data_IF_263558347542
#
_entry.id   IF_263558347542
#
_cell.length_a   1.000
_cell.length_b   1.000
_cell.length_c   1.000
_cell.angle_alpha   90.00
_cell.angle_beta   90.00
_cell.angle_gamma   90.00
#
_symmetry.space_group_name_H-M   'P 1'
#
loop_
_entity.id
_entity.type
_entity.pdbx_description
1 polymer ?
#
# COMPACT_ATOMS: atom_id res chain seq x y z
N UNK A 1 -100.12 27.16 -25.02
CA UNK A 1 -99.05 26.78 -26.65
C UNK A 1 -97.54 26.88 -26.87
N UNK A 2 -97.18 26.15 -26.13
CA UNK A 2 -95.76 26.71 -26.62
C UNK A 2 -94.60 26.17 -25.48
N UNK A 3 -93.79 24.39 -26.58
CA UNK A 3 -93.34 23.49 -26.31
C UNK A 3 -91.42 24.14 -25.89
N UNK A 4 -91.37 23.46 -24.58
CA UNK A 4 -90.19 23.78 -24.23
C UNK A 4 -88.93 22.42 -24.61
N UNK A 5 -88.05 22.87 -25.63
CA UNK A 5 -87.31 21.85 -25.35
C UNK A 5 -85.81 21.77 -24.71
N UNK A 6 -85.95 20.48 -23.85
CA UNK A 6 -84.76 20.27 -23.28
C UNK A 6 -83.16 19.68 -23.93
N UNK A 7 -82.27 20.54 -23.74
CA UNK A 7 -81.11 19.92 -24.28
C UNK A 7 -80.44 19.25 -22.71
N UNK A 8 -80.39 17.95 -23.59
CA UNK A 8 -79.12 16.83 -22.86
C UNK A 8 -77.24 17.48 -22.74
N UNK A 9 -77.20 17.99 -21.92
CA UNK A 9 -75.23 18.69 -21.78
C UNK A 9 -75.03 16.67 -21.41
N UNK A 10 -74.10 16.31 -22.46
CA UNK A 10 -72.98 15.38 -21.96
C UNK A 10 -71.77 15.78 -21.55
N UNK A 11 -71.97 15.77 -20.35
CA UNK A 11 -70.09 15.80 -19.77
C UNK A 11 -69.30 14.44 -19.67
N UNK A 12 -68.89 14.71 -21.18
CA UNK A 12 -67.61 13.66 -22.00
C UNK A 12 -66.21 13.69 -20.41
N UNK A 13 -66.17 13.06 -19.43
CA UNK A 13 -65.16 12.90 -18.35
C UNK A 13 -63.83 12.37 -19.50
N UNK A 14 -63.19 13.36 -19.90
CA UNK A 14 -61.41 13.42 -20.77
C UNK A 14 -60.45 12.56 -19.68
N UNK A 15 -60.27 11.50 -19.56
CA UNK A 15 -59.41 10.63 -18.30
C UNK A 15 -57.98 10.58 -18.95
N UNK A 16 -56.96 12.19 -18.66
CA UNK A 16 -55.54 11.97 -19.09
C UNK A 16 -54.89 10.95 -18.22
N UNK A 17 -54.36 9.65 -19.45
CA UNK A 17 -53.52 9.25 -18.93
C UNK A 17 -52.12 9.54 -18.97
N UNK A 18 -51.64 10.29 -18.13
CA UNK A 18 -50.20 10.75 -17.73
C UNK A 18 -48.92 9.79 -18.24
N UNK A 19 -48.97 9.12 -19.28
CA UNK A 19 -47.56 8.37 -19.38
C UNK A 19 -46.53 9.16 -18.69
N UNK A 20 -45.91 8.87 -17.72
CA UNK A 20 -44.53 9.56 -17.39
C UNK A 20 -43.66 8.90 -17.99
N UNK A 21 -42.83 9.57 -19.28
CA UNK A 21 -41.85 9.13 -19.83
C UNK A 21 -40.54 8.78 -18.69
N UNK A 22 -40.18 7.78 -18.42
CA UNK A 22 -38.90 8.28 -17.48
C UNK A 22 -38.17 7.89 -18.38
N UNK A 23 -37.20 9.13 -18.87
CA UNK A 23 -36.16 9.08 -19.84
C UNK A 23 -34.64 8.45 -19.16
N UNK A 24 -34.10 7.69 -20.52
CA UNK A 24 -32.97 6.76 -19.70
C UNK A 24 -32.32 7.94 -18.68
N UNK A 25 -32.25 8.61 -17.70
CA UNK A 25 -31.52 8.73 -16.88
C UNK A 25 -29.97 8.82 -17.58
N UNK A 26 -29.18 9.70 -17.65
CA UNK A 26 -28.32 10.29 -18.27
C UNK A 26 -27.03 9.38 -17.57
N UNK A 27 -26.25 7.93 -17.58
CA UNK A 27 -25.40 7.75 -17.08
C UNK A 27 -24.56 8.60 -17.12
N UNK A 28 -23.77 8.78 -15.26
CA UNK A 28 -22.49 10.13 -15.27
C UNK A 28 -21.64 9.42 -16.09
N UNK A 29 -20.76 10.57 -16.50
CA UNK A 29 -19.56 10.06 -17.19
C UNK A 29 -18.62 9.23 -16.00
N UNK A 30 -17.93 8.01 -16.60
CA UNK A 30 -17.33 7.14 -15.40
C UNK A 30 -16.42 8.11 -14.86
N UNK A 31 -16.23 7.65 -13.48
CA UNK A 31 -14.79 8.51 -12.74
C UNK A 31 -14.18 7.62 -13.11
N UNK A 32 -12.52 8.08 -13.58
CA UNK A 32 -11.61 8.14 -14.04
C UNK A 32 -10.68 7.90 -12.46
N UNK A 33 -9.87 6.96 -12.53
CA UNK A 33 -9.39 6.58 -10.99
C UNK A 33 -7.69 5.93 -11.63
N UNK A 34 -6.81 6.59 -11.61
CA UNK A 34 -5.22 6.63 -11.98
C UNK A 34 -5.26 5.89 -10.86
N UNK A 35 -4.27 4.38 -10.83
CA UNK A 35 -3.55 4.11 -9.87
C UNK A 35 -2.28 3.89 -10.13
N UNK A 36 -1.49 4.71 -9.59
CA UNK A 36 -0.06 4.18 -9.04
C UNK A 36 0.65 3.44 -7.70
N UNK A 37 1.65 2.44 -8.37
CA UNK A 37 2.41 1.91 -7.81
C UNK A 37 4.05 1.49 -8.21
N UNK A 38 4.65 1.81 -7.10
CA UNK A 38 6.26 1.43 -7.38
C UNK A 38 6.98 0.05 -8.19
N UNK A 39 6.19 -1.03 -7.73
CA UNK A 39 6.44 -2.24 -8.25
C UNK A 39 6.26 -2.45 -9.43
N UNK A 40 6.28 -3.37 -10.62
CA UNK A 40 5.67 -4.14 -11.83
C UNK A 40 4.82 -4.32 -11.46
N UNK A 41 3.43 -4.80 -12.54
CA UNK A 41 1.91 -4.92 -12.37
C UNK A 41 1.79 -6.45 -11.99
N UNK A 42 3.19 -7.42 -12.55
CA UNK A 42 2.65 -8.72 -11.51
C UNK A 42 3.58 -8.31 -10.05
N UNK A 43 2.75 -8.87 -9.20
CA UNK A 43 3.39 -8.19 -7.55
C UNK A 43 2.19 -7.70 -6.58
N UNK A 44 2.58 -7.89 -5.55
CA UNK A 44 1.65 -7.35 -4.64
C UNK A 44 0.65 -6.36 -4.83
N UNK A 45 1.28 -5.35 -5.23
CA UNK A 45 0.19 -4.06 -5.11
C UNK A 45 -0.32 -4.46 -6.47
N UNK A 46 0.23 -5.23 -7.48
CA UNK A 46 -1.34 -5.00 -8.83
C UNK A 46 -2.01 -6.17 -8.45
N UNK A 47 -1.19 -7.18 -7.76
CA UNK A 47 -3.14 -8.40 -7.25
C UNK A 47 -4.08 -7.60 -6.49
N UNK A 48 -3.56 -6.78 -5.85
CA UNK A 48 -4.60 -5.83 -4.26
C UNK A 48 -5.50 -4.69 -5.46
N UNK A 49 -4.53 -3.89 -6.43
CA UNK A 49 -4.97 -3.03 -7.49
C UNK A 49 -5.97 -3.58 -8.66
N UNK A 50 -5.34 -4.90 -9.10
CA UNK A 50 -6.96 -5.45 -9.63
C UNK A 50 -7.89 -6.29 -8.99
N UNK A 51 -7.91 -6.19 -7.76
CA UNK A 51 -8.74 -6.86 -7.33
C UNK A 51 -9.70 -6.10 -6.77
N UNK A 52 -9.01 -5.00 -6.48
CA UNK A 52 -9.50 -3.77 -5.83
C UNK A 52 -10.51 -3.09 -7.11
N UNK A 53 -10.16 -2.71 -8.51
CA UNK A 53 -10.82 -2.34 -9.67
C UNK A 53 -12.02 -3.48 -9.97
N UNK A 54 -11.93 -4.90 -9.86
CA UNK A 54 -12.51 -5.83 -10.39
C UNK A 54 -14.08 -5.68 -9.76
N UNK A 55 -13.64 -5.49 -8.53
CA UNK A 55 -14.44 -5.31 -6.91
C UNK A 55 -15.51 -3.97 -7.39
N UNK A 56 -14.82 -2.88 -7.57
CA UNK A 56 -15.88 -1.60 -7.92
C UNK A 56 -16.50 -1.62 -9.14
N UNK A 57 -15.74 -2.62 -10.27
CA UNK A 57 -17.02 -3.23 -11.23
C UNK A 57 -18.08 -3.68 -10.78
N UNK A 58 -18.07 -4.52 -10.26
CA UNK A 58 -18.87 -5.40 -9.21
C UNK A 58 -19.84 -4.44 -8.56
N UNK A 59 -19.54 -3.78 -7.99
CA UNK A 59 -20.28 -3.20 -6.92
C UNK A 59 -21.08 -1.79 -7.51
N UNK A 60 -20.41 -1.51 -8.50
CA UNK A 60 -21.09 -0.42 -9.16
C UNK A 60 -20.38 -0.15 -10.93
N UNK A 61 -21.48 -0.47 -11.88
CA UNK A 61 -20.81 -1.24 -12.75
C UNK A 61 -21.27 0.04 -14.08
N UNK A 62 -19.62 0.40 -14.54
CA UNK A 62 -19.43 1.32 -15.07
C UNK A 62 -19.68 2.90 -14.45
N UNK A 63 -19.46 2.89 -13.01
CA UNK A 63 -19.36 4.03 -12.39
C UNK A 63 -17.70 4.62 -12.00
N UNK A 64 -17.19 3.65 -12.35
CA UNK A 64 -15.48 3.89 -12.18
C UNK A 64 -14.47 3.18 -13.52
N UNK A 65 -13.64 4.40 -13.85
CA UNK A 65 -12.73 3.51 -15.03
C UNK A 65 -10.97 3.75 -14.17
N UNK A 66 -10.80 2.73 -13.56
CA UNK A 66 -9.48 2.38 -13.40
C UNK A 66 -8.59 1.91 -14.22
N UNK A 67 -7.65 2.96 -14.29
CA UNK A 67 -6.80 2.61 -14.84
C UNK A 67 -4.89 2.89 -14.23
N UNK A 68 -4.50 1.94 -14.49
CA UNK A 68 -3.38 1.06 -13.71
C UNK A 68 -2.18 1.88 -14.07
N UNK A 69 -1.11 2.34 -13.24
CA UNK A 69 0.05 2.56 -13.73
C UNK A 69 1.42 2.46 -12.97
N UNK A 70 1.88 0.86 -12.77
CA UNK A 70 2.80 -0.16 -12.57
C UNK A 70 3.96 0.96 -12.70
N UNK A 71 5.19 0.47 -11.59
CA UNK A 71 6.85 0.54 -11.90
C UNK A 71 6.95 1.80 -12.12
N UNK A 72 5.86 2.81 -11.18
CA UNK A 72 6.70 4.05 -10.90
C UNK A 72 6.03 5.23 -12.01
N UNK A 73 5.47 4.56 -13.42
CA UNK A 73 5.56 5.28 -13.96
C UNK A 73 4.53 6.80 -14.00
N UNK A 74 3.69 7.25 -13.09
CA UNK A 74 3.58 8.34 -12.05
C UNK A 74 4.42 9.36 -11.43
N UNK A 75 5.62 9.02 -11.33
CA UNK A 75 6.86 8.95 -10.46
C UNK A 75 7.48 8.16 -9.27
N UNK A 76 8.51 8.44 -8.30
CA UNK A 76 8.31 7.33 -7.15
C UNK A 76 7.30 7.76 -5.93
N UNK A 77 7.07 6.46 -5.12
CA UNK A 77 6.14 6.96 -4.02
C UNK A 77 6.10 7.90 -3.39
N UNK A 78 6.63 9.09 -3.25
CA UNK A 78 6.62 10.24 -2.66
C UNK A 78 5.63 11.28 -3.46
N UNK A 79 6.56 11.11 -4.72
CA UNK A 79 5.80 12.12 -5.74
C UNK A 79 4.19 11.68 -6.17
N UNK A 80 3.56 10.28 -5.79
CA UNK A 80 2.59 10.07 -6.33
C UNK A 80 1.42 10.31 -4.74
N UNK A 81 2.47 9.89 -3.38
CA UNK A 81 1.51 10.69 -2.26
C UNK A 81 1.38 12.26 -2.63
N UNK A 82 2.48 12.49 -2.85
CA UNK A 82 2.01 14.17 -3.22
C UNK A 82 1.30 14.69 -3.75
N UNK A 83 0.81 13.86 -4.86
CA UNK A 83 0.02 14.28 -5.99
C UNK A 83 -1.45 13.46 -5.63
N UNK A 84 -1.38 12.85 -4.60
CA UNK A 84 -2.79 11.98 -4.28
C UNK A 84 -3.07 13.60 -2.93
N UNK A 85 -2.27 13.79 -2.28
CA UNK A 85 -2.70 14.72 -1.52
C UNK A 85 -3.03 15.97 -2.57
N UNK A 86 -2.30 16.47 -3.34
CA UNK A 86 -2.95 18.32 -3.77
C UNK A 86 -4.12 17.55 -5.00
N UNK A 87 -4.39 16.25 -4.95
CA UNK A 87 -5.58 15.85 -6.03
C UNK A 87 -5.28 15.83 -7.44
N UNK A 88 -3.74 15.85 -8.21
CA UNK A 88 -3.55 15.55 -9.58
C UNK A 88 -3.36 13.94 -9.83
N UNK A 89 -3.40 13.47 -8.82
CA UNK A 89 -3.69 11.87 -9.00
C UNK A 89 -4.81 11.56 -8.18
N UNK A 90 -5.81 10.42 -8.72
CA UNK A 90 -6.96 10.10 -7.67
C UNK A 90 -6.17 9.14 -6.86
N UNK A 91 -5.25 8.07 -7.04
CA UNK A 91 -5.10 7.50 -5.97
C UNK A 91 -3.65 6.49 -5.85
N UNK A 92 -3.20 6.09 -4.75
CA UNK A 92 -2.01 5.46 -4.98
C UNK A 92 -1.90 4.39 -4.04
N UNK A 93 -1.26 2.98 -4.23
CA UNK A 93 -0.76 2.41 -3.55
C UNK A 93 0.75 1.98 -3.33
N UNK A 94 0.68 2.81 -1.72
CA UNK A 94 2.58 2.91 -1.44
C UNK A 94 2.58 2.39 -0.14
N UNK A 95 3.80 2.77 -0.18
CA UNK A 95 4.40 2.04 1.41
C UNK A 95 4.03 2.72 2.48
N UNK A 96 3.98 2.32 3.45
CA UNK A 96 3.81 3.30 4.94
C UNK A 96 5.27 4.03 5.28
N UNK A 97 6.21 3.24 5.12
CA UNK A 97 7.50 4.38 5.45
C UNK A 97 7.42 5.32 4.62
N UNK A 98 7.31 5.20 3.85
CA UNK A 98 6.92 6.68 2.63
C UNK A 98 5.86 7.66 3.29
N UNK A 99 4.88 7.06 3.24
CA UNK A 99 3.91 8.00 3.38
C UNK A 99 3.82 8.75 5.19
N UNK A 100 4.91 8.05 6.01
CA UNK A 100 5.27 8.28 7.41
C UNK A 100 5.73 9.89 7.31
N UNK A 101 6.47 10.47 6.31
CA UNK A 101 7.22 11.79 6.01
C UNK A 101 5.76 12.81 6.30
N UNK A 102 4.79 12.35 5.68
CA UNK A 102 3.57 13.31 5.22
C UNK A 102 2.78 13.05 7.00
N UNK A 103 2.69 11.91 7.21
CA UNK A 103 1.77 11.42 8.17
C UNK A 103 2.76 10.72 9.54
N UNK A 104 3.59 11.74 10.46
CA UNK A 104 4.57 10.89 10.98
C UNK A 104 4.58 9.86 12.17
N UNK A 105 3.00 9.49 12.50
CA UNK A 105 2.71 8.73 13.45
C UNK A 105 3.24 6.87 12.85
N UNK A 106 2.56 7.45 11.75
CA UNK A 106 3.07 6.19 10.87
C UNK A 106 4.44 5.75 10.59
N UNK A 107 5.29 6.05 11.27
CA UNK A 107 6.58 5.81 11.18
C UNK A 107 6.86 4.67 12.46
N UNK A 108 6.10 4.76 13.07
CA UNK A 108 5.96 3.74 14.02
C UNK A 108 5.77 2.09 13.58
N UNK A 109 5.14 2.01 12.83
CA UNK A 109 5.08 0.75 11.59
C UNK A 109 6.43 0.29 11.52
N UNK A 110 7.53 1.25 10.83
CA UNK A 110 9.16 0.95 10.38
C UNK A 110 9.60 0.63 11.81
N UNK A 111 9.38 0.55 12.66
CA UNK A 111 10.20 0.02 14.05
C UNK A 111 10.53 -1.41 13.52
N UNK A 112 11.99 -1.62 13.85
CA UNK A 112 13.04 -2.72 13.90
C UNK A 112 12.06 -4.08 14.64
N UNK A 113 12.40 -5.05 14.12
CA UNK A 113 11.40 -5.99 14.60
C UNK A 113 10.15 -5.70 15.62
N UNK A 114 9.42 -4.91 15.33
CA UNK A 114 8.13 -4.41 16.13
C UNK A 114 7.31 -5.59 16.03
N UNK A 115 6.62 -6.43 14.77
CA UNK A 115 5.27 -7.40 14.73
C UNK A 115 6.46 -8.91 15.31
N UNK A 116 5.44 -9.56 15.47
CA UNK A 116 6.07 -11.17 15.51
C UNK A 116 5.95 -12.07 14.48
N UNK A 117 5.27 -11.56 13.92
CA UNK A 117 5.02 -12.54 12.77
C UNK A 117 3.79 -11.42 11.49
N UNK A 118 3.41 -12.36 10.35
CA UNK A 118 2.46 -11.83 9.59
C UNK A 118 1.09 -11.78 10.18
N UNK A 119 0.57 -12.64 11.01
CA UNK A 119 -0.21 -12.00 11.65
C UNK A 119 -0.55 -11.77 13.15
N UNK A 120 0.30 -11.41 13.69
CA UNK A 120 0.54 -10.05 14.55
C UNK A 120 0.02 -8.51 13.75
N UNK A 121 0.97 -8.59 12.76
CA UNK A 121 0.79 -7.40 11.72
C UNK A 121 -0.72 -6.99 11.36
N UNK A 122 -0.94 -8.53 10.63
CA UNK A 122 -2.49 -7.92 10.34
C UNK A 122 -3.76 -7.52 11.40
N UNK A 123 -3.40 -8.38 12.63
CA UNK A 123 -4.16 -7.86 13.62
C UNK A 123 -4.25 -6.90 13.93
N UNK A 124 -3.22 -5.97 14.44
CA UNK A 124 -2.70 -4.72 14.32
C UNK A 124 -3.42 -3.75 13.39
N UNK A 125 -3.09 -3.84 12.30
CA UNK A 125 -3.28 -3.22 11.07
C UNK A 125 -4.33 -3.22 10.57
N UNK A 126 -5.67 -4.26 10.93
CA UNK A 126 -6.99 -4.34 10.59
C UNK A 126 -7.68 -3.63 11.77
N UNK A 127 -7.41 -3.77 13.20
CA UNK A 127 -7.64 -3.65 14.54
C UNK A 127 -7.64 -2.12 14.83
N UNK A 128 -8.03 -2.13 16.16
CA UNK A 128 -8.16 -0.13 16.16
C UNK A 128 -6.85 0.43 15.95
N UNK A 129 -5.69 0.42 16.39
CA UNK A 129 -4.97 0.87 16.06
C UNK A 129 -4.29 1.12 15.10
N UNK A 130 -4.27 0.36 14.21
CA UNK A 130 -4.18 0.02 12.22
C UNK A 130 -5.68 1.20 11.64
N UNK A 131 -6.64 1.28 12.43
CA UNK A 131 -7.90 2.24 12.33
C UNK A 131 -7.46 3.64 12.74
N UNK A 132 -6.95 4.01 14.03
CA UNK A 132 -6.56 5.26 14.63
C UNK A 132 -5.25 5.95 13.04
N UNK A 133 -4.39 5.16 13.17
CA UNK A 133 -3.35 5.41 11.92
C UNK A 133 -3.67 5.76 10.57
N UNK A 134 -5.02 5.17 10.14
CA UNK A 134 -5.48 5.64 9.27
C UNK A 134 -6.72 6.79 9.08
N UNK A 135 -7.24 6.86 10.36
CA UNK A 135 -7.48 8.15 10.78
C UNK A 135 -7.13 9.50 10.74
N UNK A 136 -5.32 9.64 10.81
CA UNK A 136 -4.32 10.31 11.38
C UNK A 136 -4.10 10.96 9.98
N UNK A 137 -4.40 10.37 8.80
CA UNK A 137 -3.65 9.89 7.54
C UNK A 137 -5.26 11.70 6.63
N UNK A 138 -6.14 11.63 7.09
CA UNK A 138 -6.85 12.64 6.98
C UNK A 138 -6.59 14.05 7.05
N UNK A 139 -6.33 14.46 8.33
CA UNK A 139 -5.85 15.43 8.97
C UNK A 139 -4.28 16.25 8.18
N UNK A 140 -3.85 15.18 7.10
CA UNK A 140 -2.57 15.56 6.34
C UNK A 140 -2.87 15.67 5.08
N UNK A 141 -4.27 15.56 4.76
CA UNK A 141 -5.00 15.54 3.04
C UNK A 141 -4.45 14.60 2.55
N UNK A 142 -5.11 13.23 3.26
CA UNK A 142 -4.82 11.89 2.38
C UNK A 142 -5.91 10.91 2.96
N UNK A 143 -6.52 10.42 2.49
CA UNK A 143 -7.83 9.28 2.78
C UNK A 143 -7.04 8.09 2.22
N UNK A 144 -7.23 7.57 3.72
CA UNK A 144 -6.50 5.92 3.66
C UNK A 144 -8.01 5.37 3.90
N UNK A 145 -7.82 3.82 2.93
CA UNK A 145 -9.12 2.99 2.44
C UNK A 145 -8.99 1.75 3.56
N UNK A 146 -7.87 1.22 3.12
CA UNK A 146 -6.77 -0.22 4.24
C UNK A 146 -5.85 -0.05 4.41
N UNK A 147 -5.23 -0.84 5.53
CA UNK A 147 -3.70 -1.24 4.51
C UNK A 147 -3.53 -2.67 4.17
N UNK A 148 -2.88 -2.92 2.81
CA UNK A 148 -1.93 -4.43 2.69
C UNK A 148 -0.94 -4.21 3.04
N UNK A 149 -0.02 -5.14 2.88
CA UNK A 149 1.24 -5.45 3.03
C UNK A 149 2.10 -5.51 1.87
N UNK A 150 3.41 -5.48 1.75
CA UNK A 150 4.52 -6.19 0.84
C UNK A 150 5.22 -7.37 2.03
N UNK A 151 4.74 -7.86 2.98
CA UNK A 151 5.77 -8.45 4.04
C UNK A 151 7.08 -8.28 4.80
N UNK A 152 7.73 -9.28 5.35
CA UNK A 152 9.02 -9.18 5.91
C UNK A 152 10.18 -8.76 5.31
N UNK A 153 10.90 -7.21 5.60
CA UNK A 153 12.16 -7.09 4.87
C UNK A 153 13.11 -8.10 5.16
N UNK A 154 13.81 -7.88 4.03
CA UNK A 154 15.40 -8.82 3.86
C UNK A 154 16.42 -7.79 3.43
N UNK A 155 17.50 -8.17 3.84
CA UNK A 155 18.85 -7.59 3.16
C UNK A 155 19.44 -8.36 2.35
N UNK A 156 19.36 -7.88 1.01
CA UNK A 156 20.21 -8.19 -0.18
C UNK A 156 21.71 -7.41 -0.46
N UNK A 157 22.54 -8.07 -0.57
CA UNK A 157 24.39 -8.01 -1.31
C UNK A 157 24.55 -8.61 -2.64
N UNK A 158 25.39 -7.48 -3.05
CA UNK A 158 25.96 -8.08 -4.51
C UNK A 158 27.46 -9.03 -3.74
N UNK A 159 27.93 -7.77 -2.28
CA UNK A 159 29.15 -8.04 -1.97
C UNK A 159 29.62 -9.98 -1.08
N UNK A 160 28.92 -9.97 -0.18
CA UNK A 160 28.81 -10.74 0.90
C UNK A 160 27.53 -11.34 1.56
N UNK A 161 27.35 -12.17 1.55
CA UNK A 161 26.51 -13.25 2.94
C UNK A 161 26.78 -12.26 3.83
N UNK A 162 24.99 -12.08 4.54
CA UNK A 162 25.16 -11.34 6.16
C UNK A 162 24.56 -12.21 6.92
N UNK A 163 25.86 -12.63 8.07
CA UNK A 163 24.43 -13.48 9.09
C UNK A 163 24.85 -12.66 10.34
N UNK A 164 25.64 -11.68 10.39
CA UNK A 164 25.85 -10.99 11.59
C UNK A 164 25.46 -9.02 11.57
N UNK A 165 25.16 -8.46 12.75
CA UNK A 165 24.91 -6.95 12.24
C UNK A 165 26.54 -6.70 11.97
N UNK A 166 27.46 -7.39 12.51
CA UNK A 166 29.24 -6.77 11.82
C UNK A 166 28.97 -6.75 10.56
N UNK A 167 28.59 -7.75 9.91
CA UNK A 167 28.38 -8.24 7.98
C UNK A 167 28.21 -6.85 7.42
N UNK A 168 27.32 -6.05 8.26
CA UNK A 168 26.78 -4.93 7.24
C UNK A 168 27.54 -3.85 7.61
N UNK A 169 28.88 -4.05 8.27
CA UNK A 169 29.45 -2.30 8.30
C UNK A 169 30.13 -2.21 6.65
N UNK A 170 30.35 -1.27 6.34
CA UNK A 170 30.59 -0.24 5.61
C UNK A 170 29.66 -0.45 4.04
N UNK A 171 28.47 -1.95 3.93
CA UNK A 171 27.97 -1.80 3.11
C UNK A 171 27.10 -0.39 2.67
N UNK A 172 27.06 -0.05 1.48
CA UNK A 172 26.38 0.93 0.95
C UNK A 172 25.07 0.11 1.06
N UNK A 173 24.03 0.06 1.69
CA UNK A 173 22.64 -0.48 1.13
C UNK A 173 21.85 1.32 1.22
N UNK A 174 20.77 0.34 -0.16
CA UNK A 174 19.64 1.28 -0.38
C UNK A 174 18.52 1.15 0.63
N UNK A 175 18.14 2.13 1.26
CA UNK A 175 16.65 1.72 2.06
C UNK A 175 15.46 3.25 1.46
N UNK A 176 14.55 2.63 2.28
CA UNK A 176 13.41 3.72 1.70
C UNK A 176 13.73 5.11 2.33
N UNK A 177 13.36 6.04 1.92
CA UNK A 177 13.57 7.22 2.27
C UNK A 177 12.24 7.54 3.52
N UNK A 178 12.95 6.69 4.97
CA UNK A 178 12.24 6.62 6.37
C UNK A 178 13.60 6.86 6.98
N UNK A 179 13.44 7.89 8.07
CA UNK A 179 14.31 8.41 9.06
C UNK A 179 14.57 7.33 10.15
N UNK A 180 13.73 6.82 10.39
CA UNK A 180 13.76 5.10 10.92
C UNK A 180 14.91 4.01 10.75
N UNK A 181 14.34 3.85 9.27
CA UNK A 181 15.10 2.74 8.15
C UNK A 181 16.62 3.08 8.24
N UNK A 182 16.96 4.56 8.16
CA UNK A 182 18.06 5.17 7.93
C UNK A 182 18.62 5.17 9.14
N UNK A 183 18.31 5.18 10.43
CA UNK A 183 18.30 5.19 11.84
C UNK A 183 18.78 3.79 12.22
N UNK A 184 18.04 2.95 11.39
CA UNK A 184 18.86 1.60 12.20
C UNK A 184 19.85 0.71 11.03
N UNK A 185 19.71 1.50 9.71
CA UNK A 185 20.84 0.49 8.86
C UNK A 185 22.59 1.39 9.37
N UNK A 186 22.07 2.77 10.07
CA UNK A 186 23.35 3.51 10.13
C UNK A 186 24.12 2.81 11.94
N UNK A 187 23.17 2.12 12.39
CA UNK A 187 23.31 1.67 14.02
C UNK A 187 23.75 0.29 13.76
N UNK A 188 23.85 -0.53 12.71
CA UNK A 188 24.08 -1.68 11.67
C UNK A 188 25.50 -1.72 11.38
N UNK A 189 26.23 -0.58 11.32
CA UNK A 189 27.36 -0.08 10.54
C UNK A 189 27.22 -0.44 9.43
N UNK A 190 26.11 0.23 8.52
CA UNK A 190 26.14 -0.11 6.80
C UNK A 190 26.01 1.76 6.85
N UNK A 191 25.49 1.70 5.14
CA UNK A 191 26.24 3.15 4.62
C UNK A 191 24.39 3.22 4.13
N UNK A 192 23.58 4.01 4.89
CA UNK A 192 22.26 3.70 4.09
C UNK A 192 22.32 4.91 3.41
N UNK A 193 21.63 4.79 2.09
CA UNK A 193 21.39 5.56 1.00
C UNK A 193 20.18 5.43 0.81
N UNK A 194 19.48 6.67 1.29
CA UNK A 194 17.50 6.72 0.86
C UNK A 194 17.52 7.08 -0.71
N UNK A 195 16.67 6.16 -1.32
CA UNK A 195 16.43 6.43 -2.80
C UNK A 195 15.17 5.81 -3.00
N UNK A 196 14.58 6.26 -4.03
CA UNK A 196 13.15 5.79 -4.68
C UNK A 196 13.56 4.85 -5.24
N UNK A 197 12.53 3.76 -5.25
CA UNK A 197 12.24 2.39 -5.60
C UNK A 197 12.67 2.42 -7.23
N UNK A 198 12.15 3.48 -8.37
CA UNK A 198 12.27 3.49 -9.53
C UNK A 198 14.31 3.44 -9.74
N UNK A 199 15.06 4.17 -8.86
CA UNK A 199 16.53 4.57 -8.97
C UNK A 199 17.68 3.18 -9.12
N UNK A 200 16.59 2.15 -7.88
CA UNK A 200 17.33 1.18 -6.97
C UNK A 200 17.80 0.07 -8.15
N UNK A 201 17.22 0.07 -9.27
CA UNK A 201 17.67 -1.15 -10.24
C UNK A 201 18.91 -0.49 -10.90
N UNK A 202 18.86 0.82 -10.92
CA UNK A 202 20.04 1.14 -11.81
C UNK A 202 21.44 1.48 -10.75
N UNK A 203 20.51 1.88 -9.82
CA UNK A 203 21.76 1.85 -8.42
C UNK A 203 22.62 0.88 -8.38
N UNK A 204 21.57 -0.57 -8.69
CA UNK A 204 22.55 -1.71 -8.37
C UNK A 204 23.30 -2.14 -9.26
N UNK A 205 23.09 -2.06 -10.88
CA UNK A 205 23.85 -2.34 -11.60
C UNK A 205 24.58 -1.08 -12.07
N UNK A 206 24.80 -0.06 -11.45
CA UNK A 206 26.23 1.00 -11.65
C UNK A 206 26.84 0.57 -10.06
N UNK A 207 26.72 -0.14 -9.46
CA UNK A 207 27.33 -0.68 -7.99
C UNK A 207 27.33 0.91 -7.35
N UNK A 208 26.64 1.62 -7.45
CA UNK A 208 26.41 3.04 -6.64
C UNK A 208 25.73 2.48 -5.65
N UNK A 209 25.19 1.48 -5.22
CA UNK A 209 24.93 0.48 -4.00
C UNK A 209 24.96 -0.70 -3.93
N UNK A 210 25.64 -1.41 -2.93
CA UNK A 210 26.16 -2.74 -2.68
C UNK A 210 24.68 -3.60 -2.07
N UNK A 211 23.60 -3.15 -2.36
CA UNK A 211 22.62 -4.03 -1.83
C UNK A 211 21.29 -3.05 -1.37
N UNK A 212 20.24 -3.83 -1.27
CA UNK A 212 19.09 -2.82 -0.58
C UNK A 212 18.41 -4.31 0.10
N UNK A 213 17.30 -3.52 0.77
CA UNK A 213 16.14 -4.48 1.29
C UNK A 213 14.94 -4.49 1.28
N UNK A 214 14.12 -5.61 0.95
CA UNK A 214 12.92 -5.88 0.41
C UNK A 214 12.09 -6.70 1.01
N UNK A 215 10.62 -7.45 0.65
CA UNK A 215 10.44 -8.66 1.09
C UNK A 215 10.67 -9.60 0.20
N UNK A 216 10.14 -10.88 0.14
CA UNK A 216 10.68 -12.02 -0.52
C UNK A 216 9.46 -11.81 -1.87
N UNK A 217 8.36 -11.07 -1.98
CA UNK A 217 7.23 -10.66 -2.67
C UNK A 217 7.77 -9.90 -3.26
N UNK A 218 8.51 -8.82 -3.60
CA UNK A 218 8.90 -7.91 -4.22
C UNK A 218 10.56 -8.32 -4.48
N UNK A 219 11.52 -9.20 -4.07
CA UNK A 219 12.79 -9.51 -4.39
C UNK A 219 11.86 -10.56 -5.55
N UNK A 220 11.13 -11.25 -5.73
CA UNK A 220 10.67 -12.47 -6.58
C UNK A 220 9.41 -11.79 -7.81
N UNK A 221 9.19 -10.70 -7.69
CA UNK A 221 8.41 -9.60 -8.64
C UNK A 221 9.42 -9.38 -9.35
N UNK A 222 10.38 -8.23 -8.59
CA UNK A 222 11.55 -7.49 -9.76
C UNK A 222 12.64 -8.23 -10.22
N UNK A 223 12.77 -9.41 -9.46
CA UNK A 223 13.79 -10.75 -9.89
C UNK A 223 15.43 -9.94 -9.69
N UNK A 224 15.32 -9.98 -8.34
CA UNK A 224 16.25 -9.33 -7.93
C UNK A 224 17.22 -10.44 -8.09
N UNK A 225 17.59 -11.62 -8.40
CA UNK A 225 18.55 -12.61 -8.56
C UNK A 225 19.38 -11.63 -9.84
N UNK A 226 18.94 -11.11 -10.65
CA UNK A 226 19.85 -10.75 -11.72
C UNK A 226 20.52 -9.56 -11.59
N UNK A 227 20.49 -9.09 -9.92
CA UNK A 227 21.89 -7.84 -9.97
C UNK A 227 22.07 -8.19 -8.37
N UNK A 228 21.79 -9.11 -7.63
CA UNK A 228 21.76 -9.57 -6.12
C UNK A 228 22.49 -11.10 -6.21
N UNK A 229 23.63 -11.14 -5.19
CA UNK A 229 24.27 -12.34 -5.28
C UNK A 229 23.78 -12.99 -3.63
N UNK A 230 23.15 -12.27 -2.84
CA UNK A 230 23.40 -13.06 -1.33
C UNK A 230 21.77 -12.07 -0.71
N UNK A 231 21.04 -12.71 -0.45
CA UNK A 231 20.09 -11.96 0.40
C UNK A 231 20.10 -13.24 1.68
N UNK A 232 19.80 -12.27 2.78
CA UNK A 232 19.57 -12.79 3.93
C UNK A 232 18.27 -12.64 5.08
N UNK A 233 17.72 -13.48 5.04
CA UNK A 233 16.36 -13.59 5.85
C UNK A 233 15.96 -13.01 7.09
N UNK A 234 16.76 -11.60 6.99
CA UNK A 234 16.64 -10.73 8.29
C UNK A 234 15.34 -10.44 9.21
N UNK A 235 14.34 -10.59 8.63
CA UNK A 235 12.63 -10.03 9.10
C UNK A 235 12.76 -8.80 9.77
N UNK A 236 13.57 -8.03 9.28
CA UNK A 236 14.05 -6.73 10.49
C UNK A 236 13.11 -5.65 10.69
N UNK A 237 12.13 -5.45 9.54
CA UNK A 237 11.09 -4.55 9.52
C UNK A 237 9.55 -5.25 8.41
N UNK A 238 8.60 -5.42 9.12
CA UNK A 238 7.65 -5.73 8.46
C UNK A 238 6.94 -4.35 7.62
N UNK A 239 6.44 -4.49 6.37
CA UNK A 239 5.99 -3.37 5.34
C UNK A 239 4.59 -3.27 5.38
N UNK A 240 3.76 -2.55 5.90
CA UNK A 240 2.57 -2.00 5.18
C UNK A 240 2.10 -1.60 3.89
N UNK A 241 1.68 -1.97 3.07
CA UNK A 241 1.45 -0.63 2.17
C UNK A 241 -0.23 -0.20 2.62
N UNK A 242 -0.50 1.40 1.61
CA UNK A 242 -1.77 1.54 2.19
C UNK A 242 -2.24 1.88 0.85
N UNK A 243 -3.48 1.74 0.71
CA UNK A 243 -4.62 2.10 -0.23
C UNK A 243 -5.32 3.49 0.17
N UNK A 244 -4.36 4.40 -0.84
CA UNK A 244 -4.86 5.78 -0.84
C UNK A 244 -5.55 6.72 -1.90
N UNK A 245 -6.24 7.20 -1.40
CA UNK A 245 -7.29 8.19 -1.92
C UNK A 245 -6.70 10.06 -1.92
N UNK A 246 -7.19 10.33 -3.27
CA UNK A 246 -7.52 11.73 -3.11
C UNK A 246 -8.46 11.84 -2.14
N UNK A 247 -8.46 13.48 -1.46
CA UNK A 247 -9.49 13.92 -0.78
C UNK A 247 -10.26 14.90 -1.91
N UNK A 248 -9.33 15.21 -2.65
CA UNK A 248 -10.60 15.69 -3.75
C UNK A 248 -11.23 15.20 -4.78
N UNK A 249 -11.31 14.06 -4.98
CA UNK A 249 -11.70 13.16 -5.34
C UNK A 249 -12.66 12.38 -4.97
N UNK A 250 -12.21 11.99 -3.56
CA UNK A 250 -12.93 11.25 -2.57
C UNK A 250 -14.62 12.35 -2.12
N UNK A 251 -14.30 13.57 -1.60
CA UNK A 251 -14.98 14.31 -1.11
C UNK A 251 -16.44 14.66 -1.82
N UNK A 252 -15.94 14.36 -3.85
CA UNK A 252 -17.04 14.05 -4.71
C UNK A 252 -18.13 13.05 -4.69
N UNK A 253 -17.84 12.40 -4.56
CA UNK A 253 -18.61 10.63 -4.16
C UNK A 253 -19.52 10.87 -3.20
N UNK A 254 -20.70 10.17 -2.89
CA UNK A 254 -21.89 10.05 -2.54
C UNK A 254 -21.25 8.87 -1.31
N UNK A 255 -22.09 9.48 -0.21
CA UNK A 255 -22.02 8.53 1.16
C UNK A 255 -21.81 6.62 0.71
N UNK A 256 -22.63 6.79 -0.42
CA UNK A 256 -22.86 5.15 -0.75
C UNK A 256 -21.91 4.62 -1.53
N UNK A 257 -20.94 5.48 -2.55
CA UNK A 257 -19.55 5.28 -3.47
C UNK A 257 -18.43 5.46 -2.40
N UNK A 258 -18.42 6.43 -1.44
CA UNK A 258 -17.28 6.00 -0.67
C UNK A 258 -17.36 4.69 0.18
N UNK A 259 -18.72 4.08 0.04
CA UNK A 259 -18.66 2.97 1.27
C UNK A 259 -18.46 1.72 -0.32
N UNK A 260 -18.52 2.18 -0.96
CA UNK A 260 -18.28 1.02 -2.27
C UNK A 260 -16.63 0.82 -2.27
N UNK A 261 -16.18 2.20 -2.31
CA UNK A 261 -14.73 2.33 -2.38
C UNK A 261 -14.00 1.55 -1.66
N UNK A 262 -14.20 1.90 0.21
CA UNK A 262 -14.15 0.83 1.12
C UNK A 262 -13.86 -0.49 1.06
N UNK A 263 -15.67 -1.13 0.29
CA UNK A 263 -15.85 -2.22 0.42
C UNK A 263 -14.48 -3.07 -0.58
N UNK A 264 -14.38 -2.36 -1.85
CA UNK A 264 -13.11 -2.99 -2.31
C UNK A 264 -12.18 -2.39 -2.30
N UNK A 265 -11.68 -1.76 -1.69
CA UNK A 265 -10.33 -2.06 -1.16
C UNK A 265 -10.16 -3.10 0.33
N UNK A 266 -10.68 -3.20 0.75
CA UNK A 266 -10.57 -4.80 1.62
C UNK A 266 -10.58 -6.20 0.55
N UNK A 267 -11.32 -5.81 -0.46
CA UNK A 267 -11.21 -7.27 -1.48
C UNK A 267 -9.43 -7.02 -1.98
N UNK A 268 -9.31 -5.54 -2.56
CA UNK A 268 -7.79 -5.51 -2.72
C UNK A 268 -6.78 -5.90 -2.29
N UNK A 269 -7.15 -5.39 -0.53
CA UNK A 269 -6.48 -6.16 0.27
C UNK A 269 -5.88 -7.55 0.72
N UNK A 270 -7.47 -8.51 0.69
CA UNK A 270 -7.18 -10.00 0.89
C UNK A 270 -7.01 -10.36 -0.47
N UNK A 271 -6.34 -10.53 -1.87
CA UNK A 271 -5.81 -10.40 -3.06
C UNK A 271 -4.38 -10.30 -2.92
N UNK A 272 -3.75 -9.15 -2.17
CA UNK A 272 -3.05 -8.24 -2.02
C UNK A 272 -2.16 -9.24 -1.13
N UNK A 273 -2.90 -9.73 -0.33
CA UNK A 273 -1.94 -10.43 1.13
C UNK A 273 -1.92 -12.19 1.02
N UNK A 274 -2.96 -12.79 -0.21
CA UNK A 274 -3.09 -14.12 -0.76
C UNK A 274 -1.83 -13.85 -1.72
N UNK A 275 -1.53 -12.86 -2.25
CA UNK A 275 0.11 -13.22 -3.27
C UNK A 275 1.22 -13.16 -2.52
N UNK A 276 1.44 -12.27 -1.36
CA UNK A 276 2.31 -12.14 -0.01
C UNK A 276 2.68 -13.63 0.74
N UNK A 277 1.88 -14.15 0.98
CA UNK A 277 1.44 -15.54 1.34
C UNK A 277 2.18 -16.30 0.43
N UNK A 278 1.55 -16.57 -0.93
CA UNK A 278 2.19 -17.66 -1.98
C UNK A 278 3.80 -16.96 -2.29
N UNK A 279 3.83 -15.83 -2.23
CA UNK A 279 5.67 -15.71 -2.36
C UNK A 279 6.35 -15.84 -1.39
N UNK A 280 6.14 -15.62 -0.22
CA UNK A 280 6.76 -16.21 0.95
C UNK A 280 6.76 -17.80 0.82
N UNK A 281 5.81 -18.11 0.78
CA UNK A 281 5.77 -19.73 0.94
C UNK A 281 6.84 -20.22 -0.15
N UNK A 282 7.05 -19.68 -2.22
CA UNK A 282 7.37 -20.56 -2.81
C UNK A 282 8.84 -19.55 -3.28
N UNK A 283 8.88 -18.16 -2.96
CA UNK A 283 9.91 -17.29 -3.43
C UNK A 283 11.60 -17.65 -3.32
N UNK A 284 11.65 -17.70 -1.51
CA UNK A 284 12.78 -18.49 -0.92
C UNK A 284 13.79 -19.65 -2.37
N UNK A 285 12.44 -20.80 -2.48
CA UNK A 285 12.71 -21.32 -3.14
C UNK A 285 13.10 -21.67 -5.24
N UNK A 286 12.61 -19.99 -5.46
CA UNK A 286 12.77 -19.30 -6.64
C UNK A 286 13.98 -18.69 -6.56
N UNK A 287 14.48 -18.11 -5.68
CA UNK A 287 15.42 -17.21 -5.49
C UNK A 287 16.82 -18.47 -5.70
N UNK A 288 16.58 -19.49 -5.03
CA UNK A 288 17.70 -20.40 -4.91
C UNK A 288 18.07 -20.83 -6.12
N UNK A 289 16.83 -21.20 -7.10
CA UNK A 289 16.60 -21.29 -8.26
C UNK A 289 17.77 -20.92 -9.86
N UNK A 290 17.22 -19.86 -9.51
CA UNK A 290 18.06 -18.79 -10.01
C UNK A 290 19.77 -18.24 -9.37
N UNK A 291 20.10 -18.95 -8.51
CA UNK A 291 21.29 -18.79 -8.48
C UNK A 291 21.56 -17.44 -7.06
N UNK A 292 20.81 -17.10 -6.30
CA UNK A 292 21.03 -16.44 -5.16
C UNK A 292 21.06 -17.43 -4.02
N UNK A 293 22.28 -16.72 -3.50
CA UNK A 293 22.58 -17.37 -1.80
C UNK A 293 21.64 -17.07 -0.43
N UNK A 294 20.95 -17.92 -0.45
CA UNK A 294 20.12 -17.27 0.66
C UNK A 294 20.34 -18.36 2.36
N UNK A 295 20.62 -16.72 2.92
CA UNK A 295 21.03 -17.14 4.44
C UNK A 295 19.76 -17.10 5.49
N UNK A 296 18.91 -18.02 5.64
CA UNK A 296 18.13 -18.30 6.28
C UNK A 296 17.64 -18.20 8.05
N UNK A 297 18.99 -18.71 8.52
CA UNK A 297 19.35 -18.54 9.35
C UNK A 297 20.11 -17.27 10.12
N UNK A 298 19.38 -16.86 11.11
CA UNK A 298 20.42 -15.53 11.49
C UNK A 298 20.07 -15.20 12.78
N UNK A 299 21.02 -14.28 13.22
CA UNK A 299 20.69 -14.28 14.74
C UNK A 299 19.97 -12.98 14.69
N UNK A 300 18.68 -13.02 15.16
CA UNK A 300 18.43 -11.91 15.34
C UNK A 300 17.98 -11.23 16.37
N UNK A 301 18.80 -12.06 17.41
CA UNK A 301 18.92 -11.56 18.93
C UNK A 301 19.93 -10.53 18.78
N UNK A 302 21.15 -10.81 18.34
CA UNK A 302 22.20 -9.43 18.07
C UNK A 302 22.27 -8.48 16.90
N UNK A 303 20.72 -8.52 15.89
CA UNK A 303 20.66 -7.03 15.48
C UNK A 303 19.68 -6.62 16.07
N UNK A 304 18.85 -7.28 17.15
CA UNK A 304 18.02 -6.21 18.14
C UNK A 304 18.47 -5.82 19.10
N UNK A 305 19.93 -6.52 19.28
CA UNK A 305 20.26 -5.86 20.85
C UNK A 305 21.02 -4.77 19.95
N UNK A 306 22.02 -4.73 18.97
CA UNK A 306 22.50 -3.84 18.01
C UNK A 306 21.69 -2.64 17.79
N UNK A 307 20.42 -2.58 17.59
CA UNK A 307 19.59 -1.80 17.67
C UNK A 307 18.61 -1.43 18.84
N UNK A 308 19.37 -1.37 19.61
CA UNK A 308 19.05 -0.57 21.54
C UNK A 308 18.98 0.72 21.09
N UNK A 309 19.87 1.28 20.79
CA UNK A 309 20.03 2.98 20.40
C UNK A 309 18.74 3.57 19.79
N UNK A 310 18.66 2.52 18.58
CA UNK A 310 17.42 2.89 17.67
C UNK A 310 15.93 3.15 18.75
N UNK A 311 15.67 2.25 19.14
CA UNK A 311 14.55 1.95 20.08
C UNK A 311 14.35 3.24 21.37
N UNK A 312 15.56 3.61 21.86
CA UNK A 312 16.14 4.67 22.50
C UNK A 312 15.45 5.79 22.01
N UNK A 313 16.01 6.10 20.57
CA UNK A 313 16.02 7.22 20.07
C UNK A 313 14.60 7.68 20.01
N UNK A 314 13.56 6.71 19.66
CA UNK A 314 12.03 6.86 19.59
C UNK A 314 11.15 6.93 20.42
N UNK A 315 11.83 6.21 21.69
CA UNK A 315 10.87 5.97 22.60
C UNK A 315 9.86 7.04 23.19
N UNK A 316 10.19 8.22 23.52
CA UNK A 316 9.56 9.34 23.58
C UNK A 316 8.44 9.97 22.64
N UNK A 317 8.54 9.34 21.53
CA UNK A 317 7.81 9.62 20.29
C UNK A 317 6.53 8.34 20.28
N UNK A 318 7.40 7.15 20.14
CA UNK A 318 6.46 6.01 19.58
C UNK A 318 6.16 4.57 21.08
N UNK A 319 7.02 4.79 21.88
CA UNK A 319 7.37 3.98 22.99
C UNK A 319 6.01 3.65 23.28
N UNK A 320 4.39 4.11 23.70
CA UNK A 320 3.34 4.05 23.97
C UNK A 320 2.62 3.37 22.95
N UNK A 321 3.02 3.83 21.58
CA UNK A 321 2.01 3.15 20.72
C UNK A 321 3.20 1.22 20.51
N UNK A 322 4.13 1.38 20.61
CA UNK A 322 4.68 0.03 20.26
C UNK A 322 4.38 -0.55 21.35
N UNK A 323 3.83 -0.18 22.71
CA UNK A 323 3.41 -0.98 23.50
C UNK A 323 2.30 -1.91 23.83
N UNK A 324 1.39 -0.78 23.06
CA UNK A 324 0.12 -1.08 22.26
C UNK A 324 0.21 -2.18 21.49
N UNK A 325 0.85 -1.88 21.00
CA UNK A 325 1.37 -3.02 19.46
C UNK A 325 1.85 -4.01 19.73
N UNK A 326 2.58 -4.44 20.94
CA UNK A 326 3.17 -5.49 21.25
C UNK A 326 2.49 -6.16 22.36
N UNK A 327 1.14 -5.66 23.09
CA UNK A 327 0.19 -6.44 23.78
C UNK A 327 -1.12 -6.86 22.74
N UNK A 328 -0.83 -6.46 21.39
CA UNK A 328 -1.89 -6.99 20.50
C UNK A 328 -1.98 -8.76 20.05
N UNK A 329 -2.77 -9.40 20.21
CA UNK A 329 -2.84 -10.89 20.36
C UNK A 329 -3.16 -11.21 18.61
#
# INVERSE_FOLDING_TARGET
MNLSKRRFLNAGTALGLALAVCGPAAAADPIKLRIGWPSPMVGPHGAGAKAFAEELERLAPGRFAPEFFPGGSLGGEREMVEAVQLGTQEMAITGTAVIGNFVPDMMVLDMPFLFRDAAHARAVLDGPIGQELIAKMKARGLIGLTFGEIGFRHVTSSKRSIHTPDDMKGLKIRTMENPVHLAAFRELGALPTPMSWTEVLTGLQQGTIDGQENPVSILVSSKMWEMQKHVTLTRHVFTPISFTVSPSLFSKLTPAEQGIMRKAALVGRTANRKYVDEADASGVAEMKRHGMEVIEEVDSAAFRKKLEPVYKQYSSRFGSMMQRIAAEQ
#
